data_IF_400182925628
#
_entry.id   IF_400182925628
#
_cell.length_a   1.000
_cell.length_b   1.000
_cell.length_c   1.000
_cell.angle_alpha   90.00
_cell.angle_beta   90.00
_cell.angle_gamma   90.00
#
_symmetry.space_group_name_H-M   'P 1'
#
loop_
_entity.id
_entity.type
_entity.pdbx_description
1 polymer ?
#
# COMPACT_ATOMS: atom_id res chain seq x y z
N UNK A 1 30.31 -16.46 46.65
CA UNK A 1 31.15 -16.62 45.02
C UNK A 1 29.15 -16.59 44.42
N UNK A 2 28.75 -15.63 44.26
CA UNK A 2 27.89 -15.23 43.09
C UNK A 2 28.11 -16.00 41.75
N UNK A 3 27.35 -17.13 41.31
CA UNK A 3 27.12 -17.78 40.03
C UNK A 3 26.69 -16.92 38.94
N UNK A 4 27.35 -16.48 38.40
CA UNK A 4 27.69 -15.58 36.80
C UNK A 4 25.96 -16.44 36.08
N UNK A 5 24.97 -16.27 35.85
CA UNK A 5 24.28 -16.67 35.44
C UNK A 5 24.37 -16.52 33.85
N UNK A 6 24.87 -17.32 33.09
CA UNK A 6 25.45 -17.25 31.60
C UNK A 6 24.23 -17.01 30.50
N UNK A 7 23.76 -15.61 30.25
CA UNK A 7 22.88 -15.42 29.45
C UNK A 7 22.91 -15.95 28.17
N UNK A 8 22.21 -16.84 27.90
CA UNK A 8 22.54 -17.37 26.55
C UNK A 8 22.31 -16.09 25.65
N UNK A 9 22.96 -16.11 24.27
CA UNK A 9 22.95 -14.64 23.37
C UNK A 9 20.64 -15.28 22.73
N UNK A 10 19.99 -14.43 22.43
CA UNK A 10 19.14 -14.07 21.83
C UNK A 10 19.55 -15.08 20.17
N UNK A 11 18.46 -16.03 19.73
CA UNK A 11 18.58 -16.41 18.65
C UNK A 11 18.53 -15.97 17.47
N UNK A 12 19.27 -15.36 16.67
CA UNK A 12 19.02 -14.14 15.76
C UNK A 12 17.46 -14.39 15.23
N UNK A 13 16.66 -14.77 14.83
CA UNK A 13 14.98 -14.55 14.83
C UNK A 13 14.64 -14.22 15.68
N UNK A 14 14.96 -14.03 16.81
CA UNK A 14 13.96 -13.47 17.53
C UNK A 14 14.89 -11.90 18.02
N UNK A 15 16.07 -11.65 16.96
CA UNK A 15 16.75 -10.79 17.30
C UNK A 15 15.89 -9.53 16.62
N UNK A 16 15.38 -8.45 17.02
CA UNK A 16 14.84 -7.27 16.15
C UNK A 16 15.89 -6.34 15.33
N UNK A 17 16.74 -6.29 16.29
CA UNK A 17 18.15 -5.41 16.24
C UNK A 17 18.47 -6.01 14.56
N UNK A 18 19.03 -7.20 15.07
CA UNK A 18 19.55 -7.83 14.01
C UNK A 18 18.59 -7.83 12.85
N UNK A 19 17.94 -8.44 12.50
CA UNK A 19 16.51 -8.42 12.03
C UNK A 19 16.37 -7.49 10.70
N UNK A 20 16.54 -6.20 11.65
CA UNK A 20 16.40 -4.91 11.12
C UNK A 20 17.41 -4.14 10.56
N UNK A 21 18.87 -5.22 10.37
CA UNK A 21 20.29 -4.42 10.01
C UNK A 21 19.84 -4.78 8.83
N UNK A 22 21.33 -4.58 7.50
CA UNK A 22 21.64 -4.53 6.59
C UNK A 22 22.07 -5.64 6.63
N UNK A 23 22.82 -6.92 7.43
CA UNK A 23 23.24 -8.16 7.22
C UNK A 23 22.09 -9.22 7.42
N UNK A 24 21.04 -8.82 7.79
CA UNK A 24 19.45 -9.65 7.49
C UNK A 24 18.74 -9.39 6.46
N UNK A 25 19.41 -8.06 5.73
CA UNK A 25 18.21 -7.94 4.37
C UNK A 25 17.96 -8.89 3.61
N UNK A 26 18.72 -10.38 3.77
CA UNK A 26 18.35 -11.29 2.20
C UNK A 26 17.58 -12.20 3.47
N UNK A 27 17.49 -11.92 4.74
CA UNK A 27 16.53 -13.20 5.44
C UNK A 27 15.05 -12.51 4.92
N UNK A 28 14.84 -10.88 5.23
CA UNK A 28 14.25 -10.60 4.95
C UNK A 28 13.31 -10.55 3.18
N UNK A 29 14.02 -10.23 2.55
CA UNK A 29 13.62 -10.86 1.43
C UNK A 29 12.96 -12.09 1.16
N UNK A 30 13.56 -13.29 1.85
CA UNK A 30 13.24 -14.83 1.54
C UNK A 30 11.64 -14.21 2.26
N UNK A 31 11.56 -13.66 3.59
CA UNK A 31 10.31 -13.79 4.76
C UNK A 31 8.90 -13.14 3.43
N UNK A 32 9.42 -12.06 2.82
CA UNK A 32 8.40 -11.03 1.94
C UNK A 32 8.20 -12.23 0.68
N UNK A 33 9.07 -13.32 0.61
CA UNK A 33 8.97 -14.74 -0.91
C UNK A 33 8.06 -15.38 -0.09
N UNK A 34 7.79 -15.99 0.49
CA UNK A 34 7.94 -17.37 1.14
C UNK A 34 6.33 -17.09 2.57
N UNK A 35 6.28 -15.89 2.94
CA UNK A 35 5.32 -15.96 3.72
C UNK A 35 3.68 -15.37 3.18
N UNK A 36 3.90 -15.09 2.18
CA UNK A 36 2.97 -14.79 1.52
C UNK A 36 1.95 -15.82 0.55
N UNK A 37 2.91 -16.81 0.18
CA UNK A 37 2.66 -18.25 -0.32
C UNK A 37 1.98 -18.87 0.62
N UNK A 38 2.59 -19.25 1.81
CA UNK A 38 2.38 -19.67 2.83
C UNK A 38 0.99 -19.63 3.01
N UNK A 39 0.67 -18.37 3.75
CA UNK A 39 -0.77 -17.56 4.00
C UNK A 39 -1.56 -18.01 2.62
N UNK A 40 -1.22 -18.06 1.39
CA UNK A 40 -2.72 -18.36 0.34
C UNK A 40 -2.74 -19.98 0.39
N UNK A 41 -1.40 -20.54 0.13
CA UNK A 41 -1.63 -22.34 0.51
C UNK A 41 -2.61 -22.46 2.20
N UNK A 42 -2.57 -21.94 2.99
CA UNK A 42 -3.22 -22.07 4.11
C UNK A 42 -4.59 -22.06 3.63
N UNK A 43 -4.81 -21.14 2.64
CA UNK A 43 -6.34 -20.12 3.08
C UNK A 43 -6.72 -21.01 1.13
N UNK A 44 -5.92 -21.83 1.01
CA UNK A 44 -6.20 -23.15 -0.40
C UNK A 44 -6.96 -22.01 -1.42
N UNK A 45 -6.17 -20.63 -1.70
CA UNK A 45 -6.16 -19.85 -2.57
C UNK A 45 -5.02 -20.40 -4.04
N UNK A 46 -6.29 -21.11 -4.83
CA UNK A 46 -5.27 -21.50 -6.10
C UNK A 46 -4.93 -20.67 -7.06
N UNK A 47 -6.26 -20.73 -7.24
CA UNK A 47 -6.22 -19.56 -9.23
C UNK A 47 -6.45 -17.45 -8.36
N UNK A 48 -5.87 -17.22 -8.89
CA UNK A 48 -5.71 -15.69 -8.93
C UNK A 48 -5.81 -14.69 -10.13
N UNK A 49 -6.77 -13.75 -9.97
CA UNK A 49 -6.99 -12.60 -11.01
C UNK A 49 -6.56 -11.44 -10.04
N UNK A 50 -5.38 -11.03 -10.71
CA UNK A 50 -4.81 -9.63 -10.51
C UNK A 50 -5.38 -8.63 -11.22
N UNK A 51 -5.97 -7.58 -10.76
CA UNK A 51 -6.17 -6.34 -11.19
C UNK A 51 -5.24 -5.30 -11.18
N UNK A 52 -5.04 -4.44 -12.12
CA UNK A 52 -4.28 -3.16 -11.94
C UNK A 52 -5.01 -2.20 -12.35
N UNK A 53 -4.84 -0.63 -11.50
CA UNK A 53 -5.64 0.56 -11.93
C UNK A 53 -4.85 1.52 -11.24
N UNK A 54 -4.66 2.76 -11.77
CA UNK A 54 -4.13 4.20 -11.38
C UNK A 54 -4.29 3.90 -10.22
N UNK A 55 -3.27 4.17 -9.20
CA UNK A 55 -3.26 4.95 -7.59
C UNK A 55 -3.47 6.39 -7.30
N UNK A 56 -4.08 6.67 -8.90
CA UNK A 56 -4.18 8.26 -8.77
C UNK A 56 -5.58 8.82 -8.90
N UNK A 57 -6.65 7.65 -9.22
CA UNK A 57 -7.63 7.56 -8.77
C UNK A 57 -8.48 7.97 -7.69
N UNK A 58 -9.21 9.05 -7.47
CA UNK A 58 -9.59 9.35 -6.17
C UNK A 58 -11.38 9.21 -5.97
N UNK A 59 -12.09 9.28 -4.86
CA UNK A 59 -13.44 8.96 -4.78
C UNK A 59 -13.99 9.76 -5.07
N UNK A 60 -15.02 9.25 -5.22
CA UNK A 60 -16.44 10.26 -6.20
C UNK A 60 -16.04 11.73 -5.34
N UNK A 61 -16.42 11.89 -3.88
CA UNK A 61 -16.57 12.53 -2.96
C UNK A 61 -15.34 13.52 -3.20
N UNK A 62 -14.01 12.95 -3.22
CA UNK A 62 -13.12 13.81 -3.33
C UNK A 62 -12.97 15.10 -4.57
N UNK A 63 -13.03 13.86 -5.80
CA UNK A 63 -13.43 14.43 -7.19
C UNK A 63 -13.79 15.52 -7.43
N UNK A 64 -15.42 15.75 -6.88
CA UNK A 64 -16.54 16.65 -6.35
C UNK A 64 -15.86 18.10 -5.92
N UNK A 65 -15.41 17.37 -4.81
CA UNK A 65 -14.63 18.79 -4.12
C UNK A 65 -13.57 19.45 -4.98
N UNK A 66 -12.82 18.39 -5.91
CA UNK A 66 -11.92 19.49 -6.51
C UNK A 66 -12.76 19.91 -8.18
N UNK A 67 -13.70 19.61 -8.36
CA UNK A 67 -14.45 20.32 -9.72
C UNK A 67 -15.12 21.22 -9.11
N UNK A 68 -15.85 21.44 -7.40
CA UNK A 68 -16.38 22.90 -6.94
C UNK A 68 -15.48 23.57 -6.52
N UNK A 69 -14.36 22.93 -6.45
CA UNK A 69 -12.81 24.13 -6.00
C UNK A 69 -12.49 24.74 -7.91
N UNK A 70 -12.11 23.85 -8.43
CA UNK A 70 -12.12 24.33 -9.91
C UNK A 70 -12.78 25.34 -10.63
N UNK A 71 -14.01 25.09 -9.90
CA UNK A 71 -15.52 26.13 -11.06
C UNK A 71 -15.49 27.49 -10.44
N UNK A 72 -14.78 27.49 -8.84
CA UNK A 72 -14.52 28.98 -8.42
C UNK A 72 -13.46 29.70 -8.46
N UNK A 73 -12.44 29.00 -8.85
CA UNK A 73 -11.18 29.81 -10.26
C UNK A 73 -10.65 30.43 -10.73
N UNK A 74 -10.64 31.42 -10.74
CA UNK A 74 -10.86 32.38 -12.15
C UNK A 74 -9.08 33.08 -12.80
N UNK A 75 -8.57 32.02 -12.08
CA UNK A 75 -6.75 32.07 -12.40
C UNK A 75 -6.26 32.02 -14.16
N UNK A 76 -5.45 31.75 -14.30
CA UNK A 76 -4.63 32.37 -16.16
C UNK A 76 -5.05 30.27 -16.35
N UNK A 77 -4.64 29.49 -15.51
CA UNK A 77 -4.61 27.91 -15.46
C UNK A 77 -6.18 27.70 -15.35
N UNK A 78 -7.54 28.28 -15.22
CA UNK A 78 -8.39 28.18 -14.49
C UNK A 78 -9.09 26.95 -15.23
N UNK A 79 -8.83 26.78 -16.60
CA UNK A 79 -9.72 26.21 -17.24
C UNK A 79 -8.90 24.26 -17.87
N UNK A 80 -7.75 24.85 -17.37
CA UNK A 80 -6.99 23.26 -17.58
C UNK A 80 -7.06 22.34 -16.35
N UNK A 81 -7.50 23.27 -14.81
CA UNK A 81 -7.72 22.58 -13.88
C UNK A 81 -9.09 22.27 -13.70
N UNK A 82 -9.97 22.80 -14.17
CA UNK A 82 -11.54 22.61 -14.44
C UNK A 82 -11.67 21.31 -15.17
N UNK A 83 -11.09 21.17 -15.92
CA UNK A 83 -10.88 19.66 -17.22
C UNK A 83 -9.91 18.60 -16.36
N UNK A 84 -9.55 19.11 -16.28
CA UNK A 84 -8.46 17.76 -14.75
C UNK A 84 -9.61 17.40 -13.78
N UNK A 85 -10.14 18.26 -13.33
CA UNK A 85 -11.52 17.82 -12.25
C UNK A 85 -12.14 17.62 -12.58
N UNK A 86 -12.55 17.90 -13.74
CA UNK A 86 -13.86 16.76 -14.65
C UNK A 86 -13.47 15.58 -14.98
N UNK A 87 -12.18 15.27 -15.93
CA UNK A 87 -11.41 13.97 -15.96
C UNK A 87 -11.65 13.05 -14.35
N UNK A 88 -10.87 13.76 -13.36
CA UNK A 88 -11.17 12.83 -12.18
C UNK A 88 -12.62 12.09 -11.60
N UNK A 89 -13.65 13.33 -11.36
CA UNK A 89 -14.92 12.95 -11.86
C UNK A 89 -15.15 11.98 -12.53
N UNK A 90 -15.51 11.81 -13.30
CA UNK A 90 -15.42 10.84 -14.42
C UNK A 90 -14.96 9.33 -14.18
N UNK A 91 -13.31 9.52 -14.02
CA UNK A 91 -12.45 8.20 -13.55
C UNK A 91 -12.89 7.72 -11.74
N UNK A 92 -13.76 8.87 -11.30
CA UNK A 92 -14.28 8.39 -10.12
C UNK A 92 -14.95 6.67 -10.01
N UNK A 93 -15.62 6.70 -10.80
CA UNK A 93 -16.38 5.44 -10.80
C UNK A 93 -15.45 4.12 -10.77
N UNK A 94 -14.75 3.92 -11.25
CA UNK A 94 -13.56 3.24 -11.49
C UNK A 94 -12.58 2.96 -10.43
N UNK A 95 -12.97 4.01 -9.14
CA UNK A 95 -12.66 3.80 -7.71
C UNK A 95 -13.83 3.29 -6.56
N UNK A 96 -14.82 3.83 -6.93
CA UNK A 96 -16.18 2.90 -6.35
C UNK A 96 -16.58 1.38 -6.61
N UNK A 97 -16.64 1.18 -7.91
CA UNK A 97 -16.28 -0.11 -8.15
C UNK A 97 -15.48 -1.26 -7.57
N UNK A 98 -14.21 -0.54 -7.65
CA UNK A 98 -13.16 -0.81 -6.79
C UNK A 98 -13.28 -1.41 -5.48
N UNK A 99 -13.82 -0.36 -4.90
CA UNK A 99 -14.10 -0.68 -3.54
C UNK A 99 -15.69 -1.50 -2.92
N UNK A 100 -16.56 -2.21 -4.09
CA UNK A 100 -17.79 -2.96 -3.87
C UNK A 100 -17.53 -4.30 -3.87
N UNK A 101 -16.20 -4.32 -4.65
CA UNK A 101 -15.63 -6.05 -5.08
C UNK A 101 -14.75 -6.51 -3.34
#
# INVERSE_FOLDING_TARGET
MATKKILAPVKAYNNLEFLNSKEARTIRILSEFYEPKSRFDKNKIIDTIVFFGSARIVSRRDALKMLNAAKKDKGKSSKAVFEKALKALEMSQYYEDAVEL
#
